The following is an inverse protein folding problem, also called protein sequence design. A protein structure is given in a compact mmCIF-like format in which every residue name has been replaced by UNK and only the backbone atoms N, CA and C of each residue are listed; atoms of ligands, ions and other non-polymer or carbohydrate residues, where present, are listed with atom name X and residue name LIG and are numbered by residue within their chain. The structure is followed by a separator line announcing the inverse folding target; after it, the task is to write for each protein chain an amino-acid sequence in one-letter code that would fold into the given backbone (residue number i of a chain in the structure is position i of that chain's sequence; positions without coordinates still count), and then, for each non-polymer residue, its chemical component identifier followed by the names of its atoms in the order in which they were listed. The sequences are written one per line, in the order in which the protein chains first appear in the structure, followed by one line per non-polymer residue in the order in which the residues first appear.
data_IF_361028760244
#
_entry.id   IF_361028760244
#
_cell.length_a   1.000
_cell.length_b   1.000
_cell.length_c   1.000
_cell.angle_alpha   90.00
_cell.angle_beta   90.00
_cell.angle_gamma   90.00
#
_symmetry.space_group_name_H-M   'P 1'
#
loop_
_entity.id
_entity.type
_entity.pdbx_description
1 polymer ?
#
# COMPACT_ATOMS: atom_id res chain seq x y z
N UNK A 1 26.61 -14.20 -8.57
CA UNK A 1 27.33 -13.48 -7.94
C UNK A 1 26.52 -11.82 -7.72
N UNK A 2 25.14 -11.78 -7.36
CA UNK A 2 24.12 -10.58 -7.15
C UNK A 2 25.82 -9.23 -6.14
N UNK A 3 25.41 -8.99 -7.32
CA UNK A 3 26.62 -7.17 -6.54
C UNK A 3 25.96 -6.98 -5.52
N UNK A 4 25.61 -6.85 -4.46
CA UNK A 4 24.88 -6.11 -3.39
C UNK A 4 25.72 -4.74 -3.03
N UNK A 5 25.06 -4.48 -3.32
CA UNK A 5 25.41 -3.04 -3.37
C UNK A 5 25.40 -2.79 -1.44
N UNK A 6 27.04 -2.65 -0.98
CA UNK A 6 27.24 -2.72 0.71
C UNK A 6 27.12 -1.59 1.35
N UNK A 7 26.08 -0.71 0.52
CA UNK A 7 25.44 0.54 1.44
C UNK A 7 24.13 0.57 1.45
N UNK A 8 23.01 -0.27 0.83
CA UNK A 8 22.16 -0.15 1.08
C UNK A 8 21.43 -1.22 1.39
N UNK A 9 19.96 -1.60 2.22
CA UNK A 9 19.44 -2.86 2.54
C UNK A 9 18.71 -3.22 1.37
N UNK A 10 19.20 -4.77 1.52
CA UNK A 10 18.78 -5.80 0.56
C UNK A 10 17.09 -6.51 0.65
N UNK A 11 16.32 -5.95 0.34
CA UNK A 11 15.10 -6.43 0.33
C UNK A 11 14.23 -7.42 -0.84
N UNK A 12 13.47 -8.57 -0.24
CA UNK A 12 12.92 -9.21 -1.87
C UNK A 12 11.55 -8.83 -1.81
N UNK A 13 10.56 -8.64 -2.32
CA UNK A 13 9.41 -8.33 -2.96
C UNK A 13 8.85 -9.13 -3.51
N UNK A 14 7.49 -9.61 -3.16
CA UNK A 14 6.92 -10.78 -4.04
C UNK A 14 5.66 -10.50 -3.67
N UNK A 15 4.74 -10.41 -4.84
CA UNK A 15 3.71 -9.80 -5.86
C UNK A 15 3.09 -10.69 -6.45
N UNK A 16 1.69 -11.00 -6.15
CA UNK A 16 0.63 -11.56 -6.99
C UNK A 16 -0.73 -11.28 -6.71
N UNK A 17 -1.86 -12.00 -7.55
CA UNK A 17 -2.96 -12.12 -7.01
C UNK A 17 -3.22 -13.39 -5.53
N UNK A 18 -4.43 -12.61 -5.19
CA UNK A 18 -5.00 -13.06 -4.14
C UNK A 18 -5.18 -14.77 -4.15
N UNK A 19 -4.19 -15.67 -3.30
CA UNK A 19 -4.64 -17.33 -3.63
C UNK A 19 -3.42 -17.54 -4.72
N UNK A 20 -2.36 -16.90 -5.23
CA UNK A 20 -1.86 -17.42 -6.23
C UNK A 20 -0.50 -17.91 -5.21
N UNK A 21 -0.46 -18.48 -4.10
CA UNK A 21 0.46 -19.48 -3.65
C UNK A 21 1.59 -18.53 -3.12
N UNK A 22 1.21 -17.04 -3.24
CA UNK A 22 2.26 -15.96 -2.17
C UNK A 22 3.25 -16.21 -0.85
N UNK A 23 2.26 -16.71 -0.08
CA UNK A 23 2.27 -17.15 1.13
C UNK A 23 3.71 -18.48 1.58
N UNK A 24 3.06 -19.46 0.33
CA UNK A 24 4.02 -20.68 0.74
C UNK A 24 5.18 -20.02 -0.06
N UNK A 25 5.36 -19.72 -0.97
CA UNK A 25 6.65 -19.04 -1.60
C UNK A 25 7.51 -18.16 -0.35
N UNK A 26 7.08 -17.33 -0.12
CA UNK A 26 7.52 -16.59 0.89
C UNK A 26 7.90 -16.95 2.04
N UNK A 27 7.25 -18.07 2.99
CA UNK A 27 7.39 -18.82 4.06
C UNK A 27 8.80 -19.39 3.86
N UNK A 28 9.09 -20.13 2.22
CA UNK A 28 9.80 -21.14 1.54
C UNK A 28 10.84 -20.33 1.83
N UNK A 29 11.14 -19.23 0.61
CA UNK A 29 12.24 -18.53 0.80
C UNK A 29 12.90 -18.23 1.77
N UNK A 30 12.28 -17.72 2.77
CA UNK A 30 11.85 -17.04 4.31
C UNK A 30 13.02 -18.05 4.91
N UNK A 31 12.99 -19.22 5.21
CA UNK A 31 13.63 -20.27 5.47
C UNK A 31 14.94 -20.24 4.62
N UNK A 32 15.29 -20.47 3.15
CA UNK A 32 16.61 -20.42 2.60
C UNK A 32 17.24 -19.19 2.85
N UNK A 33 16.63 -17.98 2.78
CA UNK A 33 17.55 -16.86 3.45
C UNK A 33 17.79 -16.38 4.49
N UNK A 34 17.45 -17.00 5.65
CA UNK A 34 17.47 -16.61 7.00
C UNK A 34 16.29 -15.44 6.51
N UNK A 35 15.29 -15.48 6.38
CA UNK A 35 14.62 -13.94 5.85
C UNK A 35 13.28 -14.09 7.46
N UNK A 36 12.78 -12.93 7.18
CA UNK A 36 11.78 -12.33 7.79
C UNK A 36 10.49 -11.60 6.78
N UNK A 37 9.35 -12.42 7.16
CA UNK A 37 8.19 -11.50 6.24
C UNK A 37 7.36 -10.57 6.81
N UNK A 38 7.25 -9.27 6.13
CA UNK A 38 6.43 -8.01 5.87
C UNK A 38 4.58 -8.48 5.10
N UNK A 39 4.02 -8.38 5.86
CA UNK A 39 2.90 -8.20 5.14
C UNK A 39 2.23 -7.38 4.71
N UNK A 40 2.22 -7.22 3.30
CA UNK A 40 1.77 -5.79 2.35
C UNK A 40 0.35 -5.61 2.25
N UNK A 41 -0.50 -6.52 2.65
CA UNK A 41 -1.67 -6.56 2.57
C UNK A 41 -2.64 -5.99 4.04
N UNK A 42 -3.47 -4.93 3.22
CA UNK A 42 -4.10 -3.83 4.04
C UNK A 42 -5.28 -4.33 4.92
N UNK A 43 -5.51 -5.71 4.28
CA UNK A 43 -6.76 -6.28 5.34
C UNK A 43 -6.07 -6.82 6.41
N UNK A 44 -4.90 -7.76 6.11
CA UNK A 44 -3.89 -8.57 6.94
C UNK A 44 -3.69 -7.68 8.73
N UNK A 45 -3.46 -6.67 8.28
CA UNK A 45 -2.88 -5.61 9.90
C UNK A 45 -4.44 -5.90 10.58
N UNK A 46 -5.19 -5.61 10.40
CA UNK A 46 -6.53 -5.48 11.30
C UNK A 46 -6.77 -7.22 12.45
N UNK A 47 -6.96 -6.60 13.48
CA UNK A 47 -7.31 -8.39 14.31
C UNK A 47 -8.69 -8.66 14.17
N UNK A 48 -9.01 -10.23 14.13
CA UNK A 48 -9.97 -10.73 13.98
C UNK A 48 -11.00 -10.69 12.69
N UNK A 49 -9.99 -9.83 11.88
CA UNK A 49 -10.46 -9.86 10.32
C UNK A 49 -9.82 -11.22 9.44
N UNK A 50 -10.43 -12.79 9.89
CA UNK A 50 -9.54 -13.73 9.76
C UNK A 50 -10.28 -14.38 8.25
N UNK A 51 -11.69 -14.62 7.84
CA UNK A 51 -12.81 -14.30 7.01
C UNK A 51 -12.20 -13.77 5.60
N UNK A 52 -12.15 -14.50 4.72
CA UNK A 52 -11.78 -13.76 3.48
C UNK A 52 -10.80 -13.10 3.02
N UNK A 53 -9.56 -13.07 3.97
CA UNK A 53 -8.43 -11.98 4.11
C UNK A 53 -7.02 -12.83 3.45
N UNK A 54 -7.53 -14.17 3.79
CA UNK A 54 -6.35 -15.23 3.34
C UNK A 54 -5.36 -14.63 4.17
N UNK A 55 -5.24 -15.44 5.74
CA UNK A 55 -4.60 -14.75 6.58
C UNK A 55 -3.48 -15.79 7.01
N UNK A 56 -2.60 -15.67 6.90
CA UNK A 56 -1.66 -16.77 7.17
C UNK A 56 -2.04 -17.02 8.80
N UNK A 57 -2.09 -18.40 9.08
CA UNK A 57 -2.48 -19.15 10.57
C UNK A 57 -0.66 -19.02 10.99
N UNK A 58 -0.29 -19.53 12.56
CA UNK A 58 0.54 -19.92 13.23
C UNK A 58 1.06 -20.71 12.41
N UNK A 59 0.71 -22.11 12.37
CA UNK A 59 0.56 -23.43 12.03
C UNK A 59 1.31 -23.02 10.29
N UNK A 60 0.52 -22.37 9.85
CA UNK A 60 1.27 -21.90 8.31
C UNK A 60 2.70 -21.18 8.45
N UNK A 61 2.58 -20.01 9.08
CA UNK A 61 3.97 -19.59 9.43
C UNK A 61 5.35 -20.12 9.87
N UNK A 62 4.88 -21.54 10.47
CA UNK A 62 6.39 -22.36 10.31
C UNK A 62 7.61 -22.12 10.91
N UNK A 63 7.48 -21.14 12.05
CA UNK A 63 8.18 -20.39 12.64
C UNK A 63 8.95 -19.52 12.02
N UNK A 64 8.66 -19.11 10.97
CA UNK A 64 9.18 -17.53 10.38
C UNK A 64 8.11 -16.20 11.22
N UNK A 65 8.84 -15.19 11.84
CA UNK A 65 8.59 -14.19 11.96
C UNK A 65 7.84 -13.63 10.63
N UNK A 66 6.62 -13.49 11.28
CA UNK A 66 5.47 -12.47 10.21
C UNK A 66 4.86 -10.92 10.72
N UNK A 67 5.53 -9.70 9.89
CA UNK A 67 5.19 -8.75 10.54
C UNK A 67 4.00 -7.84 9.88
N UNK A 68 3.11 -7.29 10.46
CA UNK A 68 2.11 -5.89 9.76
C UNK A 68 0.44 -6.93 10.36
N UNK A 69 0.88 -8.15 10.95
CA UNK A 69 -0.20 -9.15 11.02
C UNK A 69 -1.59 -8.79 12.46
N UNK A 70 -2.35 -8.76 12.37
CA UNK A 70 -3.03 -8.25 13.50
C UNK A 70 -2.78 -7.66 14.76
N UNK A 71 -2.07 -6.26 13.91
CA UNK A 71 -1.76 -4.96 14.69
C UNK A 71 -2.80 -4.02 15.17
N UNK A 72 -3.83 -4.13 14.68
CA UNK A 72 -4.53 -2.85 14.60
C UNK A 72 -6.29 -3.37 14.89
N UNK A 73 -6.89 -2.67 15.66
CA UNK A 73 -8.39 -3.15 15.54
C UNK A 73 -9.13 -2.84 14.55
N UNK A 74 -10.20 -2.89 14.18
CA UNK A 74 -11.43 -2.72 12.77
C UNK A 74 -11.14 -1.79 12.81
N UNK A 75 -11.97 -0.90 13.85
CA UNK A 75 -12.09 0.23 14.05
C UNK A 75 -10.46 1.67 13.31
N UNK A 76 -9.98 1.00 13.47
CA UNK A 76 -8.38 1.82 13.30
C UNK A 76 -8.33 1.87 12.00
N UNK A 77 -7.74 3.53 11.72
CA UNK A 77 -7.52 3.54 10.26
C UNK A 77 -5.81 3.27 10.16
N UNK A 78 -5.69 2.75 8.82
CA UNK A 78 -4.12 2.04 8.19
C UNK A 78 -4.35 2.89 7.05
N UNK A 79 -3.17 3.76 6.70
CA UNK A 79 -2.78 4.28 5.30
C UNK A 79 -1.70 3.81 4.60
N UNK A 80 -1.57 4.36 3.62
CA UNK A 80 -0.19 3.60 2.71
C UNK A 80 0.75 4.17 3.42
N UNK A 81 0.76 5.56 3.73
CA UNK A 81 1.80 6.11 4.88
C UNK A 81 2.28 5.75 5.72
N UNK A 82 1.07 5.21 6.67
CA UNK A 82 1.87 4.66 7.78
C UNK A 82 2.11 3.26 7.40
N UNK A 83 1.45 2.24 6.59
CA UNK A 83 2.38 0.74 6.01
C UNK A 83 4.19 1.53 5.54
N UNK A 84 3.81 2.27 5.03
CA UNK A 84 5.79 2.81 4.56
C UNK A 84 6.74 2.93 5.61
N UNK A 85 5.95 3.75 6.81
CA UNK A 85 6.95 4.17 7.96
C UNK A 85 6.97 2.73 8.51
N UNK A 86 6.60 1.72 8.89
CA UNK A 86 6.10 0.84 9.96
C UNK A 86 7.46 -0.43 9.44
N UNK A 87 6.93 -0.11 7.57
CA UNK A 87 7.74 -1.45 7.09
C UNK A 87 9.33 -0.67 6.99
N UNK A 88 9.68 0.30 6.69
CA UNK A 88 10.41 1.10 6.72
C UNK A 88 11.76 1.13 8.00
N UNK A 89 10.66 1.38 9.17
CA UNK A 89 11.10 0.87 10.67
C UNK A 89 11.79 -0.83 10.44
N UNK A 90 11.05 -1.25 10.26
CA UNK A 90 10.94 -2.78 10.34
C UNK A 90 11.99 -3.82 9.26
N UNK A 91 12.28 -2.42 8.04
CA UNK A 91 12.88 -3.69 7.24
C UNK A 91 14.82 -3.18 7.71
N UNK A 92 14.61 -2.01 8.64
CA UNK A 92 16.16 -1.27 9.10
C UNK A 92 16.31 -2.55 10.39
N UNK A 93 15.06 -2.63 11.10
CA UNK A 93 15.49 -3.80 12.44
C UNK A 93 15.73 -5.16 12.04
N UNK A 94 15.73 -5.97 10.83
CA UNK A 94 15.38 -7.02 10.21
C UNK A 94 16.77 -6.84 9.63
N UNK A 95 17.34 -6.19 8.87
CA UNK A 95 18.29 -5.85 8.26
C UNK A 95 19.81 -5.80 9.30
N UNK A 96 19.57 -5.22 10.65
CA UNK A 96 20.40 -5.04 11.29
C UNK A 96 20.69 -6.16 12.45
N UNK A 97 19.60 -7.04 12.18
CA UNK A 97 19.24 -8.44 12.93
C UNK A 97 20.42 -9.43 11.91
N UNK A 98 20.97 -8.86 10.43
CA UNK A 98 21.82 -9.61 9.80
C UNK A 98 20.44 -10.98 9.09
N UNK A 99 19.45 -10.53 9.38
CA UNK A 99 18.14 -11.15 8.25
C UNK A 99 17.89 -10.18 6.93
N UNK A 100 17.25 -11.08 5.66
CA UNK A 100 16.34 -10.30 5.03
C UNK A 100 15.22 -10.50 5.00
N UNK A 101 14.43 -9.21 4.84
CA UNK A 101 13.15 -8.37 4.75
C UNK A 101 12.66 -8.92 3.51
N UNK A 102 11.15 -9.94 3.99
CA UNK A 102 10.55 -10.12 2.42
C UNK A 102 9.08 -9.49 2.65
N UNK A 103 8.78 -8.67 1.66
CA UNK A 103 7.65 -7.98 1.65
C UNK A 103 6.69 -9.05 0.95
N UNK A 104 5.12 -9.18 1.24
CA UNK A 104 4.73 -9.98 0.60
C UNK A 104 3.23 -9.45 0.43
N UNK A 105 2.87 -9.49 -0.83
CA UNK A 105 1.67 -8.97 -1.07
C UNK A 105 0.30 -8.86 -2.30
N UNK A 106 -0.52 -8.11 -2.43
CA UNK A 106 -0.92 -7.36 -4.07
C UNK A 106 -0.16 -6.39 -4.21
N UNK A 107 0.02 -5.90 -5.94
CA UNK A 107 0.35 -4.90 -6.38
C UNK A 107 -0.68 -3.57 -6.08
N UNK A 108 -0.48 -3.70 -4.14
CA UNK A 108 -1.57 -2.28 -3.79
C UNK A 108 -0.45 -1.05 -4.17
N UNK A 109 -0.91 -0.02 -3.45
CA UNK A 109 -0.93 1.05 -3.34
C UNK A 109 0.52 0.72 -1.83
N UNK A 110 0.48 0.10 -1.43
CA UNK A 110 1.43 -0.13 0.14
C UNK A 110 2.59 -0.77 -0.45
N UNK A 111 3.03 -1.98 -1.37
CA UNK A 111 3.67 -1.94 -1.83
C UNK A 111 4.80 -0.77 -3.05
N UNK A 112 3.85 -0.53 -3.63
CA UNK A 112 4.53 0.99 -4.67
C UNK A 112 5.14 2.01 -3.83
N UNK A 113 4.25 2.22 -2.81
CA UNK A 113 4.75 3.55 -1.86
C UNK A 113 6.26 2.90 -1.23
N UNK A 114 6.54 1.55 -0.62
CA UNK A 114 7.78 1.19 -0.10
C UNK A 114 9.02 1.20 -1.79
N UNK A 115 8.04 0.57 -2.19
CA UNK A 115 9.74 0.18 -3.33
C UNK A 115 10.12 1.33 -4.50
N UNK A 116 8.74 2.24 -5.41
CA UNK A 116 8.57 3.35 -5.69
C UNK A 116 9.10 4.46 -4.59
N UNK A 117 9.85 5.36 -5.36
CA UNK A 117 9.85 7.15 -5.32
C UNK A 117 8.30 7.73 -5.24
N UNK A 118 7.72 7.25 -4.53
CA UNK A 118 6.57 7.65 -4.18
C UNK A 118 6.17 8.86 -2.90
N UNK A 119 5.83 10.11 -3.43
CA UNK A 119 5.46 10.98 -2.28
C UNK A 119 4.02 11.12 -1.66
N UNK A 120 4.45 10.11 -0.68
CA UNK A 120 3.10 9.63 0.07
C UNK A 120 2.89 11.24 0.77
N UNK A 121 2.68 11.97 0.04
CA UNK A 121 2.54 13.02 1.31
C UNK A 121 1.89 12.76 2.34
N UNK A 122 2.28 13.54 3.70
CA UNK A 122 1.88 12.93 5.29
C UNK A 122 0.09 13.71 5.20
N UNK A 123 -0.72 12.78 4.96
CA UNK A 123 -2.15 13.42 5.03
C UNK A 123 -2.57 13.63 6.39
N UNK A 124 -1.23 14.67 7.49
CA UNK A 124 -1.67 14.21 8.59
C UNK A 124 -3.54 15.74 8.53
N UNK A 125 -4.27 14.91 7.88
CA UNK A 125 -5.45 15.84 7.82
C UNK A 125 -6.07 15.84 9.62
N UNK A 126 -6.29 16.95 10.13
CA UNK A 126 -7.08 17.22 11.72
C UNK A 126 -8.03 16.15 11.42
N UNK A 127 -8.68 15.99 12.69
CA UNK A 127 -9.88 15.74 12.70
C UNK A 127 -10.78 16.27 11.82
N UNK A 128 -10.90 17.70 12.49
CA UNK A 128 -11.65 19.15 11.85
C UNK A 128 -11.58 19.11 10.66
N UNK A 129 -10.63 18.82 9.48
CA UNK A 129 -10.48 19.09 8.47
C UNK A 129 -11.20 17.56 7.92
N UNK A 130 -11.24 15.96 8.68
CA UNK A 130 -11.62 15.68 8.21
C UNK A 130 -12.96 15.15 8.04
N UNK A 131 -13.75 15.72 9.57
CA UNK A 131 -15.29 16.22 9.23
C UNK A 131 -15.85 17.31 8.01
N UNK A 132 -14.86 18.40 7.56
CA UNK A 132 -15.33 19.13 6.94
C UNK A 132 -15.25 18.40 5.15
N UNK A 133 -14.25 17.38 5.33
CA UNK A 133 -14.28 16.57 3.91
C UNK A 133 -15.32 15.99 3.52
N UNK A 134 -15.34 15.13 4.91
CA UNK A 134 -17.12 14.25 5.12
C UNK A 134 -18.32 15.02 4.59
N UNK A 135 -18.30 15.92 5.06
CA UNK A 135 -19.61 16.56 4.93
C UNK A 135 -19.60 17.33 3.31
N UNK A 136 -18.06 17.85 2.38
CA UNK A 136 -18.70 18.20 1.58
C UNK A 136 -18.42 16.96 0.36
N UNK A 137 -18.50 15.59 0.59
CA UNK A 137 -18.28 14.58 0.13
C UNK A 137 -19.49 13.94 -0.11
N UNK A 138 -20.33 14.25 1.39
CA UNK A 138 -21.94 13.80 1.33
C UNK A 138 -22.72 14.62 0.81
N UNK A 139 -22.60 16.21 0.79
CA UNK A 139 -23.31 16.83 0.14
C UNK A 139 -23.03 16.40 -1.83
N UNK A 140 -22.23 15.61 -2.33
CA UNK A 140 -22.21 15.10 -3.49
C UNK A 140 -22.82 13.63 -4.05
N UNK A 141 -23.68 13.34 -3.01
CA UNK A 141 -23.62 12.06 -2.91
C UNK A 141 -25.13 11.72 -4.23
N UNK A 142 -25.67 12.97 -3.67
CA UNK A 142 -26.88 12.94 -4.69
C UNK A 142 -26.80 13.07 -5.98
N UNK A 143 -25.38 13.50 -6.65
CA UNK A 143 -25.02 13.72 -7.79
C UNK A 143 -24.88 12.26 -8.51
N UNK A 144 -25.34 12.42 -9.80
CA UNK A 144 -25.38 11.13 -10.64
C UNK A 144 -23.80 10.96 -11.69
N UNK A 145 -23.36 9.88 -12.15
CA UNK A 145 -21.95 10.24 -12.55
C UNK A 145 -21.70 10.76 -13.36
N UNK A 146 -22.43 11.45 -14.49
CA UNK A 146 -21.87 12.85 -15.42
C UNK A 146 -21.67 13.96 -14.46
N UNK A 147 -22.55 13.69 -14.07
CA UNK A 147 -22.98 15.62 -12.41
C UNK A 147 -21.51 15.64 -11.49
N UNK A 148 -20.99 14.65 -11.35
CA UNK A 148 -19.91 14.19 -10.38
C UNK A 148 -18.71 14.51 -11.22
N UNK A 149 -18.58 13.67 -12.66
CA UNK A 149 -17.09 14.10 -12.88
C UNK A 149 -17.26 15.04 -13.88
N UNK A 150 -18.39 16.01 -14.10
CA UNK A 150 -18.16 17.38 -14.45
C UNK A 150 -17.65 18.25 -13.95
N UNK A 151 -18.48 17.97 -11.85
CA UNK A 151 -17.69 18.78 -10.79
C UNK A 151 -16.14 18.29 -10.75
N UNK A 152 -15.72 16.73 -11.07
CA UNK A 152 -14.33 17.05 -11.19
C UNK A 152 -13.26 17.85 -12.25
N UNK A 153 -14.10 17.96 -13.19
CA UNK A 153 -13.37 18.69 -14.66
C UNK A 153 -13.19 20.38 -14.35
N UNK A 154 -14.25 20.83 -13.43
CA UNK A 154 -13.59 21.87 -13.24
C UNK A 154 -12.40 22.25 -11.97
N UNK A 155 -11.89 21.61 -11.79
CA UNK A 155 -10.99 22.06 -10.88
C UNK A 155 -9.76 20.83 -11.35
N UNK A 156 -9.90 19.65 -11.99
CA UNK A 156 -8.74 18.96 -12.54
C UNK A 156 -9.24 18.24 -13.82
N UNK A 157 -8.93 18.85 -14.89
CA UNK A 157 -9.66 18.42 -16.45
C UNK A 157 -9.22 17.30 -16.43
N UNK A 158 -7.58 17.25 -16.47
CA UNK A 158 -6.62 15.75 -16.69
C UNK A 158 -6.64 14.87 -15.63
N UNK A 159 -7.60 14.86 -14.68
CA UNK A 159 -7.84 13.30 -13.91
C UNK A 159 -9.54 13.09 -14.48
N UNK A 160 -10.48 13.97 -15.14
CA UNK A 160 -11.23 14.15 -15.29
C UNK A 160 -11.08 13.34 -16.59
N UNK A 161 -9.98 13.61 -17.60
CA UNK A 161 -10.31 12.55 -19.06
C UNK A 161 -9.52 10.93 -18.83
N UNK A 162 -9.12 11.42 -18.19
CA UNK A 162 -8.41 10.04 -18.07
C UNK A 162 -9.26 9.16 -17.00
N UNK A 163 -10.19 9.58 -16.51
CA UNK A 163 -11.24 8.99 -15.45
C UNK A 163 -12.70 8.82 -16.10
N UNK A 164 -13.22 7.44 -16.33
CA UNK A 164 -14.48 7.45 -17.02
C UNK A 164 -15.64 7.93 -16.05
N UNK A 165 -16.45 8.61 -16.81
CA UNK A 165 -17.71 9.09 -15.39
C UNK A 165 -18.37 7.93 -14.58
N UNK A 166 -18.54 6.87 -15.17
CA UNK A 166 -19.02 5.84 -14.77
C UNK A 166 -17.91 4.82 -13.25
N UNK A 167 -16.49 5.32 -13.48
CA UNK A 167 -16.05 5.17 -12.80
C UNK A 167 -15.87 5.93 -11.55
N UNK A 168 -17.17 5.65 -10.69
CA UNK A 168 -17.90 6.37 -9.89
C UNK A 168 -16.86 6.79 -8.20
N UNK A 169 -16.14 5.65 -7.60
CA UNK A 169 -15.00 5.56 -6.87
C UNK A 169 -13.85 6.29 -7.15
N UNK A 170 -13.68 6.30 -8.50
CA UNK A 170 -12.38 7.12 -8.92
C UNK A 170 -12.59 8.77 -9.03
N UNK A 171 -13.47 8.84 -9.48
CA UNK A 171 -13.92 10.30 -9.80
C UNK A 171 -14.14 10.83 -8.14
N UNK A 172 -14.70 10.14 -7.20
CA UNK A 172 -14.86 10.18 -5.92
C UNK A 172 -13.67 10.90 -5.01
N UNK A 173 -12.60 9.82 -5.45
CA UNK A 173 -10.91 9.42 -5.33
C UNK A 173 -10.23 10.79 -5.77
N UNK A 174 -10.71 10.86 -6.57
CA UNK A 174 -10.09 12.43 -7.12
C UNK A 174 -10.39 13.94 -6.46
N UNK A 175 -12.17 14.04 -6.63
CA UNK A 175 -11.87 15.37 -5.47
C UNK A 175 -11.86 15.12 -3.88
N UNK A 176 -11.62 14.32 -3.55
CA UNK A 176 -11.23 13.73 -1.99
C UNK A 176 -9.64 14.09 -1.64
N UNK A 177 -8.95 14.05 -2.89
CA UNK A 177 -7.54 14.14 -2.65
C UNK A 177 -7.87 15.59 -2.46
N UNK A 178 -8.38 15.75 -3.86
CA UNK A 178 -8.02 17.73 -3.56
C UNK A 178 -8.69 18.57 -2.44
N UNK A 179 -9.75 17.62 -1.86
CA UNK A 179 -10.69 18.35 -0.67
C UNK A 179 -9.35 18.66 0.52
N UNK A 180 -8.77 16.90 0.29
CA UNK A 180 -8.08 16.84 1.57
C UNK A 180 -6.76 17.62 1.43
N UNK A 181 -5.95 18.08 0.46
CA UNK A 181 -4.49 18.43 0.29
C UNK A 181 -4.45 19.67 -0.33
N UNK A 182 -5.88 20.05 -1.35
CA UNK A 182 -5.68 21.28 -2.35
C UNK A 182 -4.78 21.52 -3.53
N UNK A 183 -4.08 19.95 -3.48
CA UNK A 183 -2.95 19.65 -4.54
C UNK A 183 -4.56 18.62 -5.76
N UNK A 184 -3.98 18.42 -7.37
CA UNK A 184 -4.48 17.99 -8.10
C UNK A 184 -4.02 16.64 -7.90
N UNK A 185 -4.68 15.62 -8.44
CA UNK A 185 -4.32 14.27 -8.49
C UNK A 185 -3.35 14.25 -10.13
N UNK A 186 -3.93 14.97 -10.94
CA UNK A 186 -3.37 14.69 -12.38
C UNK A 186 -2.08 14.99 -12.14
N UNK A 187 -1.64 16.26 -11.02
CA UNK A 187 -0.21 16.78 -10.63
C UNK A 187 0.32 15.75 -10.06
N UNK A 188 -0.02 14.57 -9.33
CA UNK A 188 0.81 13.50 -8.64
C UNK A 188 1.54 13.13 -9.65
N UNK A 189 3.05 13.13 -9.60
CA UNK A 189 4.09 12.25 -10.28
C UNK A 189 4.08 10.95 -10.39
N UNK A 190 3.85 10.06 -11.48
CA UNK A 190 3.79 8.56 -11.37
C UNK A 190 5.29 8.49 -11.41
N UNK A 191 6.31 8.25 -10.42
CA UNK A 191 6.99 8.12 -10.81
C UNK A 191 7.11 6.65 -10.44
N UNK A 192 7.40 6.04 -11.59
CA UNK A 192 7.74 4.68 -12.10
C UNK A 192 9.24 4.48 -11.56
N UNK A 193 10.20 5.34 -10.88
CA UNK A 193 11.85 4.79 -10.38
C UNK A 193 11.53 4.29 -9.40
N UNK A 194 12.46 3.25 -9.41
CA UNK A 194 12.45 2.46 -7.96
C UNK A 194 12.99 3.25 -7.20
N UNK A 195 12.70 3.26 -5.84
CA UNK A 195 13.98 3.95 -4.91
C UNK A 195 15.49 3.51 -4.43
N UNK A 196 16.05 4.13 -4.58
CA UNK A 196 17.30 4.09 -4.48
C UNK A 196 17.75 4.00 -3.00
N UNK A 197 16.43 3.58 -2.13
CA UNK A 197 16.84 3.81 -0.35
C UNK A 197 16.96 2.26 -0.63
N UNK A 198 17.09 1.25 -1.61
CA UNK A 198 16.81 -0.54 -1.33
C UNK A 198 17.61 -0.87 -2.40
N UNK A 199 18.02 -1.81 -2.53
CA UNK A 199 18.62 -3.03 -3.25
C UNK A 199 17.28 -4.26 -3.19
N UNK A 200 16.70 -4.19 -4.86
CA UNK A 200 15.28 -4.57 -4.68
C UNK A 200 14.88 -5.71 -5.60
N UNK A 201 14.86 -7.12 -4.94
CA UNK A 201 14.60 -7.77 -5.92
C UNK A 201 12.79 -8.17 -5.68
N UNK A 202 11.94 -7.93 -7.00
CA UNK A 202 11.12 -8.04 -6.90
C UNK A 202 10.58 -9.36 -7.90
N UNK A 203 9.51 -10.05 -7.34
CA UNK A 203 8.97 -11.66 -8.09
C UNK A 203 7.66 -11.20 -8.32
N UNK A 204 6.93 -11.34 -9.10
CA UNK A 204 5.95 -11.61 -9.84
C UNK A 204 5.53 -13.37 -9.77
N UNK A 205 3.94 -13.25 -8.95
CA UNK A 205 3.35 -14.67 -9.42
C UNK A 205 2.30 -14.59 -10.70
N UNK A 206 2.60 -14.98 -11.29
CA UNK A 206 1.12 -15.28 -12.30
C UNK A 206 0.51 -16.52 -12.46
N UNK A 207 -0.68 -16.42 -12.57
CA UNK A 207 -1.57 -17.49 -12.81
C UNK A 207 -2.06 -17.89 -14.23
#
# INVERSE_FOLDING_TARGET
ELNMNKNKPFIVVIVGPTASGKTELSIELAKRINGEIISGDSMQVYKHMNIGTAKVTPEEMDGIPHHLIDILNPDDTFSAYEFKRLAEDLITDITNRGKVPIIAGGTGLYIQSLIYNYELEDETVTPAQLSIVKQKLSALEHLDNQQLHDYLAQFDAVSAENIHPNNRQRVLRAIEYYLKTKKLLSNRKKVQQFTENYDTLLLGIEM
#
